data_IF_500731926478
#
_entry.id   IF_500731926478
#
_cell.length_a   1.000
_cell.length_b   1.000
_cell.length_c   1.000
_cell.angle_alpha   90.00
_cell.angle_beta   90.00
_cell.angle_gamma   90.00
#
_symmetry.space_group_name_H-M   'P 1'
#
loop_
_entity.id
_entity.type
_entity.pdbx_description
1 polymer ?
#
# COMPACT_ATOMS: atom_id res chain seq x y z
N UNK A 1 39.31 11.48 -9.30
CA UNK A 1 39.07 10.96 -10.63
C UNK A 1 40.34 11.43 -11.19
N UNK A 2 41.08 12.63 -11.11
CA UNK A 2 42.63 12.83 -11.73
C UNK A 2 43.65 11.63 -11.35
N UNK A 3 43.68 10.73 -10.27
CA UNK A 3 44.71 9.98 -9.91
C UNK A 3 44.31 8.52 -10.37
N UNK A 4 42.90 8.19 -10.80
CA UNK A 4 42.45 7.11 -11.38
C UNK A 4 42.24 7.58 -13.01
N UNK A 5 42.70 8.34 -14.03
CA UNK A 5 42.94 8.70 -14.93
C UNK A 5 44.07 8.30 -15.69
N UNK A 6 45.11 9.13 -14.48
CA UNK A 6 46.40 8.96 -14.27
C UNK A 6 47.05 7.23 -14.25
N UNK A 7 46.66 6.65 -13.33
CA UNK A 7 46.84 4.82 -13.32
C UNK A 7 46.27 4.00 -14.38
N UNK A 8 45.81 4.51 -15.23
CA UNK A 8 44.83 3.98 -15.90
C UNK A 8 45.67 4.18 -17.59
N UNK A 9 45.98 5.68 -17.34
CA UNK A 9 47.27 5.83 -18.82
C UNK A 9 48.34 6.05 -18.56
N UNK A 10 49.13 5.35 -17.70
CA UNK A 10 50.44 4.75 -16.94
C UNK A 10 50.11 3.19 -17.51
N UNK A 11 49.42 2.52 -16.88
CA UNK A 11 48.90 0.77 -17.70
C UNK A 11 48.79 0.65 -19.12
N UNK A 12 48.28 2.02 -19.86
CA UNK A 12 47.91 1.42 -21.20
C UNK A 12 49.13 1.68 -22.03
N UNK A 13 50.10 2.81 -21.09
CA UNK A 13 51.68 3.31 -21.79
C UNK A 13 52.58 2.19 -21.59
N UNK A 14 52.45 1.42 -20.67
CA UNK A 14 53.39 -0.22 -20.42
C UNK A 14 53.35 -1.10 -21.26
N UNK A 15 52.11 -1.22 -22.62
CA UNK A 15 51.38 -2.03 -22.69
C UNK A 15 52.64 -2.61 -23.98
N UNK A 16 52.64 -3.93 -24.48
CA UNK A 16 53.05 -4.07 -25.81
C UNK A 16 52.08 -3.58 -26.92
N UNK A 17 52.94 -3.03 -28.16
CA UNK A 17 52.44 -2.55 -29.29
C UNK A 17 51.58 -3.22 -29.77
N UNK A 18 51.21 -4.77 -29.79
CA UNK A 18 49.95 -6.05 -30.38
C UNK A 18 48.96 -5.37 -29.22
N UNK A 19 48.79 -5.27 -28.01
CA UNK A 19 47.89 -5.22 -27.63
C UNK A 19 47.06 -3.33 -27.39
N UNK A 20 48.28 -2.52 -27.56
CA UNK A 20 47.65 -1.22 -28.00
C UNK A 20 47.02 -1.23 -29.29
N UNK A 21 47.54 -1.76 -29.79
CA UNK A 21 46.24 -1.87 -31.26
C UNK A 21 45.12 -2.91 -31.01
N UNK A 22 45.17 -4.11 -30.46
CA UNK A 22 43.93 -4.73 -30.31
C UNK A 22 42.67 -4.29 -29.40
N UNK A 23 43.40 -3.56 -28.06
CA UNK A 23 42.45 -2.72 -27.44
C UNK A 23 42.29 -1.32 -28.17
N UNK A 24 42.56 -0.63 -29.08
CA UNK A 24 42.25 0.46 -29.71
C UNK A 24 41.43 0.04 -31.04
N UNK A 25 41.18 -0.95 -31.55
CA UNK A 25 40.24 -1.36 -32.68
C UNK A 25 39.26 -2.07 -31.90
N UNK A 26 38.94 -2.80 -30.57
CA UNK A 26 37.48 -2.85 -30.03
C UNK A 26 37.18 -1.63 -29.13
N UNK A 27 37.65 -0.57 -28.93
CA UNK A 27 37.30 0.54 -28.80
C UNK A 27 36.80 1.13 -30.00
N UNK A 28 37.38 1.02 -30.75
CA UNK A 28 36.80 1.75 -32.45
C UNK A 28 35.64 1.00 -32.39
N UNK A 29 35.23 0.04 -32.08
CA UNK A 29 34.49 -0.80 -33.19
C UNK A 29 32.87 -0.57 -31.76
N UNK A 30 33.60 -0.88 -30.86
CA UNK A 30 32.20 -0.77 -29.54
C UNK A 30 31.93 1.04 -29.54
N UNK A 31 32.20 1.96 -29.88
CA UNK A 31 32.23 3.10 -30.52
C UNK A 31 31.13 3.38 -31.67
N UNK A 32 31.86 2.84 -32.82
CA UNK A 32 30.71 2.56 -34.06
C UNK A 32 30.01 2.09 -34.14
N UNK A 33 29.85 0.53 -33.10
CA UNK A 33 28.42 0.45 -32.94
C UNK A 33 27.19 1.15 -32.13
N UNK A 34 27.69 2.18 -31.15
CA UNK A 34 26.68 2.74 -30.32
C UNK A 34 26.42 4.01 -31.30
N UNK A 35 27.18 4.78 -32.20
CA UNK A 35 26.97 5.94 -33.12
C UNK A 35 25.64 5.46 -34.36
N UNK A 36 26.19 3.90 -34.59
CA UNK A 36 24.82 3.40 -35.81
C UNK A 36 23.78 3.30 -34.86
N UNK A 37 23.84 2.66 -33.49
CA UNK A 37 22.36 2.70 -33.07
C UNK A 37 21.70 4.47 -32.54
N UNK A 38 22.51 5.16 -32.31
CA UNK A 38 22.10 6.03 -32.34
C UNK A 38 21.13 7.03 -33.52
N UNK A 39 21.89 6.61 -34.60
CA UNK A 39 21.53 7.20 -35.77
C UNK A 39 20.31 6.81 -36.27
N UNK A 40 20.06 5.12 -35.96
CA UNK A 40 18.71 4.66 -36.46
C UNK A 40 17.80 4.43 -35.43
N UNK A 41 17.73 5.16 -34.01
CA UNK A 41 16.70 5.25 -33.42
C UNK A 41 15.83 6.31 -34.08
N UNK A 42 14.17 5.28 -34.64
CA UNK A 42 13.16 5.70 -34.96
C UNK A 42 12.42 5.85 -33.23
N UNK A 43 11.62 6.50 -32.82
CA UNK A 43 10.69 6.84 -31.76
C UNK A 43 9.77 6.34 -32.41
N UNK A 44 8.57 5.50 -32.43
CA UNK A 44 7.70 4.67 -32.49
C UNK A 44 6.52 5.80 -32.01
N UNK A 45 5.91 6.59 -32.87
CA UNK A 45 5.34 7.46 -32.99
C UNK A 45 3.76 7.60 -33.48
N UNK A 46 3.47 6.13 -33.69
CA UNK A 46 1.93 5.77 -33.71
C UNK A 46 1.12 4.81 -33.12
N UNK A 47 0.07 5.88 -32.02
CA UNK A 47 -0.97 5.41 -31.52
C UNK A 47 -1.13 6.23 -30.10
N UNK A 48 -1.23 7.48 -30.36
CA UNK A 48 -2.30 7.95 -29.66
C UNK A 48 -3.52 8.74 -30.14
N UNK A 49 -4.22 8.06 -30.18
CA UNK A 49 -5.95 8.17 -30.89
C UNK A 49 -6.25 9.25 -29.64
N UNK A 50 -6.25 10.26 -29.71
CA UNK A 50 -6.82 11.14 -28.20
C UNK A 50 -8.67 11.20 -28.87
N UNK A 51 -9.18 10.21 -28.04
CA UNK A 51 -10.84 10.26 -28.05
C UNK A 51 -11.02 11.77 -26.97
N UNK A 52 -11.40 12.57 -27.80
CA UNK A 52 -12.22 13.99 -27.11
C UNK A 52 -13.02 13.64 -26.23
N UNK A 53 -13.07 13.77 -24.92
CA UNK A 53 -14.68 13.73 -23.54
C UNK A 53 -15.51 14.92 -23.78
N UNK A 54 -16.84 14.04 -24.29
CA UNK A 54 -18.14 15.11 -24.25
C UNK A 54 -18.09 16.30 -23.14
N UNK A 55 -18.27 17.51 -23.62
CA UNK A 55 -18.77 18.26 -23.06
C UNK A 55 -20.15 18.16 -22.24
N UNK A 56 -20.39 18.31 -21.28
CA UNK A 56 -21.08 18.72 -20.16
C UNK A 56 -21.83 19.64 -20.59
N UNK A 57 -23.15 20.53 -21.29
CA UNK A 57 -23.51 21.44 -20.54
C UNK A 57 -24.06 22.31 -19.44
N UNK A 58 -23.61 23.11 -19.09
CA UNK A 58 -23.73 24.15 -17.74
C UNK A 58 -25.07 24.74 -18.19
N UNK A 59 -26.31 24.27 -17.20
CA UNK A 59 -27.69 25.66 -17.33
C UNK A 59 -27.25 26.92 -16.71
N UNK A 60 -27.04 27.80 -17.60
CA UNK A 60 -27.32 29.16 -17.27
C UNK A 60 -28.83 29.84 -16.65
N UNK A 61 -28.99 30.55 -15.75
CA UNK A 61 -30.15 31.43 -15.35
C UNK A 61 -30.40 31.02 -13.92
N UNK A 62 -30.04 32.33 -13.20
CA UNK A 62 -30.78 32.82 -12.25
C UNK A 62 -30.06 34.33 -11.47
N UNK A 63 -30.20 35.34 -12.74
CA UNK A 63 -30.57 36.85 -12.10
C UNK A 63 -30.56 37.30 -11.54
N UNK A 64 -30.66 37.83 -10.02
CA UNK A 64 -30.58 37.93 -9.20
C UNK A 64 -31.33 39.57 -9.40
N UNK A 65 -32.08 40.17 -8.84
CA UNK A 65 -32.92 41.73 -9.39
C UNK A 65 -33.89 41.45 -7.37
N UNK A 66 -33.02 43.09 -6.95
CA UNK A 66 -33.77 43.20 -5.78
C UNK A 66 -34.84 44.57 -6.10
N UNK A 67 -36.15 44.52 -5.57
CA UNK A 67 -36.87 45.35 -5.63
C UNK A 67 -37.66 45.33 -4.13
N UNK A 68 -37.72 46.59 -3.73
CA UNK A 68 -38.98 46.44 -1.82
C UNK A 68 -40.30 47.05 -2.56
N UNK A 69 -41.12 46.27 -2.33
CA UNK A 69 -42.32 47.28 -1.26
C UNK A 69 -43.18 46.65 -0.25
N UNK A 70 -43.11 46.46 1.02
CA UNK A 70 -43.79 47.38 1.88
C UNK A 70 -45.46 47.29 1.87
N UNK A 71 -46.08 46.49 2.55
CA UNK A 71 -47.29 47.02 2.59
C UNK A 71 -47.80 46.23 4.15
N UNK A 72 -48.30 47.38 5.08
CA UNK A 72 -48.76 46.82 6.51
C UNK A 72 -49.49 45.82 7.03
N UNK A 73 -49.65 45.08 7.96
CA UNK A 73 -50.23 45.05 9.18
C UNK A 73 -52.10 44.83 8.91
N UNK A 74 -53.10 44.19 10.17
CA UNK A 74 -52.79 42.99 10.72
C UNK A 74 -54.15 42.38 10.52
N UNK A 75 -54.14 41.20 11.04
CA UNK A 75 -55.41 40.57 11.71
C UNK A 75 -54.89 39.50 12.23
N UNK A 76 -55.55 39.00 13.94
CA UNK A 76 -56.36 37.99 14.75
C UNK A 76 -56.19 36.77 14.32
N UNK A 77 -55.39 36.05 15.39
CA UNK A 77 -55.59 34.69 15.66
C UNK A 77 -57.07 34.03 15.80
N UNK A 78 -57.17 32.16 15.29
CA UNK A 78 -56.29 31.85 16.48
C UNK A 78 -55.76 30.06 16.35
N UNK A 79 -54.68 30.21 17.15
CA UNK A 79 -53.95 28.87 17.44
C UNK A 79 -55.10 27.65 17.46
N UNK A 80 -54.90 26.89 16.75
CA UNK A 80 -55.77 25.34 17.20
C UNK A 80 -54.57 24.58 18.12
N UNK A 81 -54.46 24.62 19.18
CA UNK A 81 -54.70 23.02 20.14
C UNK A 81 -53.44 22.26 20.58
N UNK A 82 -52.23 22.84 21.33
CA UNK A 82 -51.69 21.25 21.69
C UNK A 82 -52.45 20.06 22.08
N UNK A 83 -53.13 19.13 21.15
CA UNK A 83 -52.64 17.72 21.30
C UNK A 83 -51.68 17.26 20.53
N UNK A 84 -50.66 16.75 21.38
CA UNK A 84 -49.91 15.17 21.65
C UNK A 84 -50.57 14.08 21.09
N UNK A 85 -50.50 13.42 19.85
CA UNK A 85 -50.49 12.41 19.30
C UNK A 85 -50.84 11.18 20.23
N UNK A 86 -51.19 10.79 21.32
CA UNK A 86 -50.38 10.02 21.76
C UNK A 86 -49.97 8.28 20.72
N UNK A 87 -49.03 7.97 20.79
CA UNK A 87 -49.08 6.85 19.83
C UNK A 87 -49.93 5.57 19.91
N UNK A 88 -50.10 6.28 18.13
CA UNK A 88 -50.73 5.05 17.94
C UNK A 88 -49.59 3.90 17.01
N UNK A 89 -49.21 2.95 17.65
CA UNK A 89 -48.74 1.64 16.95
C UNK A 89 -49.47 0.88 16.31
N UNK A 90 -49.71 0.68 15.14
CA UNK A 90 -49.87 -0.84 15.08
C UNK A 90 -49.89 -0.85 13.24
N UNK A 91 -49.06 -0.61 12.41
CA UNK A 91 -48.25 -1.03 11.42
C UNK A 91 -48.03 -2.87 11.30
N UNK A 92 -48.96 -3.48 11.30
CA UNK A 92 -48.11 -5.09 11.63
C UNK A 92 -47.80 -4.84 10.14
N UNK A 93 -46.47 -4.99 10.31
CA UNK A 93 -45.19 -5.17 8.95
C UNK A 93 -44.21 -4.39 8.77
N UNK A 94 -44.21 -3.23 9.34
CA UNK A 94 -42.53 -2.63 9.43
C UNK A 94 -42.18 -3.17 10.28
N UNK A 95 -40.43 -3.66 9.96
CA UNK A 95 -39.36 -4.09 10.12
C UNK A 95 -39.10 -2.91 11.22
N UNK A 96 -38.81 -3.45 12.69
CA UNK A 96 -38.37 -2.53 13.52
C UNK A 96 -36.59 -2.53 13.23
N UNK A 97 -36.38 -0.98 13.39
CA UNK A 97 -34.83 -0.81 12.90
C UNK A 97 -33.88 -0.27 14.12
N UNK A 98 -32.81 -0.73 14.27
CA UNK A 98 -31.91 0.07 15.42
C UNK A 98 -30.25 0.06 14.82
N UNK A 99 -29.83 1.13 15.58
CA UNK A 99 -28.23 0.76 15.52
C UNK A 99 -27.69 0.95 16.69
N UNK A 100 -26.32 -0.20 16.41
CA UNK A 100 -25.61 -0.68 17.99
C UNK A 100 -24.94 0.46 18.12
N UNK A 101 -25.21 0.86 19.26
CA UNK A 101 -24.24 1.94 20.26
C UNK A 101 -23.50 1.43 21.35
N UNK A 102 -22.25 2.02 21.45
CA UNK A 102 -21.40 1.33 22.67
C UNK A 102 -21.83 0.35 23.60
N UNK A 103 -21.86 -0.69 23.88
CA UNK A 103 -21.69 -1.59 25.05
C UNK A 103 -22.94 -2.38 24.63
N UNK A 104 -23.35 -2.36 23.66
CA UNK A 104 -24.33 -2.94 23.20
C UNK A 104 -24.26 -4.40 23.00
N UNK A 105 -24.91 -5.38 22.75
CA UNK A 105 -25.23 -7.19 22.92
C UNK A 105 -26.14 -7.31 21.97
N UNK A 106 -26.22 -7.81 21.08
CA UNK A 106 -27.56 -8.82 20.28
C UNK A 106 -28.55 -9.33 21.50
N UNK A 107 -28.43 -9.60 22.50
CA UNK A 107 -29.28 -10.27 23.54
C UNK A 107 -29.96 -8.80 24.22
N UNK A 108 -28.95 -7.67 24.41
CA UNK A 108 -29.35 -6.79 24.91
C UNK A 108 -30.44 -6.06 24.42
N UNK A 109 -30.15 -6.13 23.16
CA UNK A 109 -31.02 -4.77 22.27
C UNK A 109 -32.16 -6.33 21.55
N UNK A 110 -32.17 -6.91 21.51
CA UNK A 110 -33.65 -8.26 21.94
C UNK A 110 -34.64 -7.71 22.41
N UNK A 111 -33.54 -8.18 23.47
CA UNK A 111 -34.64 -8.48 24.82
C UNK A 111 -35.06 -7.14 25.02
N UNK A 112 -34.80 -5.72 24.63
CA UNK A 112 -34.96 -4.23 25.56
C UNK A 112 -36.17 -4.02 24.29
N UNK A 113 -36.40 -4.70 23.21
CA UNK A 113 -37.73 -5.29 22.44
C UNK A 113 -38.77 -6.15 22.50
N UNK A 114 -38.45 -6.62 23.57
CA UNK A 114 -39.80 -7.56 24.23
C UNK A 114 -39.06 -9.48 23.25
N UNK A 115 -38.12 -9.10 22.33
CA UNK A 115 -38.08 -10.69 21.77
C UNK A 115 -37.14 -11.78 23.11
N UNK A 116 -37.87 -12.62 23.23
CA UNK A 116 -37.37 -13.31 24.02
C UNK A 116 -36.15 -13.77 24.08
N UNK A 117 -35.75 -14.38 25.00
CA UNK A 117 -34.63 -15.06 25.53
C UNK A 117 -34.13 -16.78 24.19
N UNK A 118 -34.72 -17.34 23.89
CA UNK A 118 -34.90 -18.40 23.54
C UNK A 118 -34.65 -18.14 21.91
N UNK A 119 -35.03 -17.29 21.31
CA UNK A 119 -35.31 -16.90 20.24
C UNK A 119 -33.50 -16.42 20.10
N UNK A 120 -33.06 -15.45 20.84
CA UNK A 120 -31.82 -14.98 20.67
C UNK A 120 -31.09 -15.95 20.75
N UNK A 121 -30.89 -16.79 21.86
CA UNK A 121 -29.88 -17.96 21.87
C UNK A 121 -30.09 -19.05 20.47
N UNK A 122 -30.88 -19.26 20.13
CA UNK A 122 -31.10 -19.76 18.85
C UNK A 122 -30.76 -18.99 17.10
N UNK A 123 -30.32 -17.88 17.53
CA UNK A 123 -29.45 -17.25 16.78
C UNK A 123 -28.12 -17.35 16.63
N UNK A 124 -27.96 -16.73 18.11
CA UNK A 124 -26.56 -16.73 18.63
C UNK A 124 -25.27 -18.02 18.27
N UNK A 125 -26.40 -19.23 18.55
CA UNK A 125 -26.01 -20.63 19.00
C UNK A 125 -25.29 -21.02 17.48
N UNK A 126 -26.17 -21.01 16.53
CA UNK A 126 -25.34 -21.36 15.30
C UNK A 126 -24.63 -20.36 14.89
N UNK A 127 -24.08 -18.87 15.09
CA UNK A 127 -23.74 -17.72 14.45
C UNK A 127 -23.29 -17.02 15.05
N UNK A 128 -21.77 -17.19 15.09
CA UNK A 128 -20.59 -17.08 16.29
C UNK A 128 -20.44 -15.30 15.82
N UNK A 129 -20.92 -15.11 14.47
CA UNK A 129 -20.62 -13.18 14.30
C UNK A 129 -21.40 -12.65 14.93
N UNK A 130 -22.53 -13.21 15.20
CA UNK A 130 -23.38 -11.95 15.68
C UNK A 130 -22.96 -11.52 17.45
N UNK A 131 -21.96 -12.27 18.04
CA UNK A 131 -21.16 -11.95 19.17
C UNK A 131 -20.50 -10.83 19.16
N UNK A 132 -20.27 -10.01 17.96
CA UNK A 132 -19.27 -9.37 17.98
C UNK A 132 -19.65 -7.95 17.40
N UNK A 133 -20.45 -7.69 17.64
CA UNK A 133 -21.57 -6.58 16.50
C UNK A 133 -20.50 -5.32 17.21
N UNK A 134 -20.50 -4.56 15.94
CA UNK A 134 -19.68 -3.07 15.68
C UNK A 134 -20.57 -1.75 16.14
N UNK A 135 -20.50 -0.59 16.45
CA UNK A 135 -21.04 0.32 16.71
C UNK A 135 -21.05 0.78 15.52
N UNK A 136 -22.38 1.27 15.80
CA UNK A 136 -23.12 1.90 13.92
C UNK A 136 -23.36 0.77 13.26
N UNK A 137 -23.30 -0.50 13.14
CA UNK A 137 -23.82 -1.10 12.53
C UNK A 137 -25.37 -1.15 12.54
N UNK A 138 -26.51 -1.32 11.18
CA UNK A 138 -27.32 -1.55 11.70
C UNK A 138 -28.09 -3.08 11.96
N UNK A 139 -29.33 -2.91 12.19
CA UNK A 139 -30.02 -4.58 12.46
C UNK A 139 -31.43 -3.90 12.40
N UNK A 140 -32.37 -4.77 11.50
CA UNK A 140 -33.86 -4.59 11.66
C UNK A 140 -34.49 -6.01 11.76
N UNK A 141 -35.58 -6.19 12.21
CA UNK A 141 -36.46 -7.37 12.26
C UNK A 141 -37.74 -7.45 12.19
N UNK A 142 -38.20 -8.21 11.60
CA UNK A 142 -39.79 -8.72 11.96
C UNK A 142 -40.14 -9.72 12.36
N UNK A 143 -41.06 -9.64 13.37
CA UNK A 143 -41.94 -10.17 13.79
C UNK A 143 -42.94 -11.17 13.80
N UNK A 144 -43.63 -12.19 14.20
CA UNK A 144 -45.05 -12.92 13.89
C UNK A 144 -45.93 -11.76 15.43
N UNK A 145 -47.22 -12.45 14.42
CA UNK A 145 -48.43 -11.89 15.51
C UNK A 145 -48.29 -12.40 16.63
N UNK A 146 -47.48 -13.30 17.24
CA UNK A 146 -47.33 -14.39 18.02
C UNK A 146 -46.31 -13.62 19.07
N UNK A 147 -45.80 -12.52 18.18
CA UNK A 147 -44.19 -11.75 19.36
C UNK A 147 -42.81 -12.67 19.03
N UNK A 148 -43.06 -13.89 18.44
CA UNK A 148 -41.76 -14.58 17.46
C UNK A 148 -41.32 -14.30 16.36
N UNK A 149 -39.73 -13.97 16.66
CA UNK A 149 -38.86 -13.08 15.87
C UNK A 149 -38.87 -14.58 14.54
N UNK A 150 -39.28 -13.49 13.14
CA UNK A 150 -39.31 -14.12 11.79
C UNK A 150 -38.12 -13.73 11.41
N UNK A 151 -37.81 -12.75 10.97
CA UNK A 151 -37.03 -12.53 10.61
C UNK A 151 -35.80 -11.31 11.16
N UNK A 152 -34.60 -11.77 10.60
CA UNK A 152 -33.28 -10.32 11.11
C UNK A 152 -32.37 -9.94 10.15
N UNK A 153 -32.63 -8.67 9.79
CA UNK A 153 -31.49 -8.15 8.75
C UNK A 153 -30.44 -7.51 9.59
N UNK A 154 -29.44 -7.89 9.11
CA UNK A 154 -27.60 -7.42 9.96
C UNK A 154 -27.28 -6.96 8.59
N UNK A 155 -27.00 -5.12 8.58
CA UNK A 155 -25.91 -4.30 8.03
C UNK A 155 -24.86 -4.65 8.91
N UNK A 156 -23.76 -5.80 8.03
CA UNK A 156 -22.45 -6.06 8.55
C UNK A 156 -21.81 -4.88 7.87
N UNK A 157 -21.95 -4.67 6.98
CA UNK A 157 -21.10 -3.34 6.52
C UNK A 157 -22.02 -3.20 4.54
N UNK A 158 -20.91 -1.98 4.36
CA UNK A 158 -21.51 -1.50 2.63
C UNK A 158 -21.57 -2.82 1.46
N UNK A 159 -21.19 -3.86 2.03
CA UNK A 159 -20.78 -4.71 0.82
C UNK A 159 -21.58 -6.15 1.79
N UNK A 160 -21.77 -6.47 2.90
CA UNK A 160 -22.47 -7.72 3.61
C UNK A 160 -23.49 -7.31 4.44
N UNK A 161 -24.41 -7.72 3.68
CA UNK A 161 -26.08 -7.91 4.33
C UNK A 161 -26.09 -9.12 4.73
N UNK A 162 -26.74 -9.63 5.96
CA UNK A 162 -26.68 -11.07 6.59
C UNK A 162 -28.65 -10.95 6.76
N UNK A 163 -28.96 -12.11 6.39
CA UNK A 163 -30.54 -11.72 6.77
C UNK A 163 -29.81 -13.80 7.42
N UNK A 164 -31.71 -13.45 8.25
CA UNK A 164 -31.68 -14.66 9.37
C UNK A 164 -33.08 -15.00 9.31
N UNK A 165 -33.71 -15.86 8.51
CA UNK A 165 -34.77 -16.40 8.19
C UNK A 165 -35.61 -17.26 9.59
N UNK A 166 -35.99 -17.45 10.33
CA UNK A 166 -36.66 -18.72 11.12
C UNK A 166 -37.21 -19.55 9.55
N UNK A 167 -37.03 -20.77 9.94
CA UNK A 167 -37.64 -21.90 9.25
C UNK A 167 -37.41 -22.94 9.99
N UNK A 168 -38.66 -23.82 9.78
CA UNK A 168 -39.01 -24.51 10.88
C UNK A 168 -38.30 -24.88 12.61
N UNK A 169 -38.29 -23.86 12.76
CA UNK A 169 -37.98 -23.48 14.13
C UNK A 169 -36.49 -23.30 14.52
N UNK A 170 -36.08 -22.68 13.16
CA UNK A 170 -34.24 -22.91 13.10
C UNK A 170 -34.50 -21.53 12.32
N UNK A 171 -33.06 -20.67 12.27
CA UNK A 171 -32.72 -19.84 11.68
C UNK A 171 -31.60 -20.20 10.83
N UNK A 172 -32.24 -20.25 9.23
CA UNK A 172 -31.14 -20.05 8.47
C UNK A 172 -30.37 -18.86 7.89
N UNK A 173 -28.80 -18.97 8.10
CA UNK A 173 -28.24 -17.41 7.68
C UNK A 173 -28.50 -17.74 6.26
N UNK A 174 -28.55 -16.30 5.17
CA UNK A 174 -28.22 -15.85 3.94
C UNK A 174 -27.24 -14.89 4.00
N UNK A 175 -26.17 -15.36 3.47
CA UNK A 175 -25.39 -14.16 3.26
C UNK A 175 -25.69 -13.45 1.85
N UNK A 176 -25.47 -12.49 1.62
CA UNK A 176 -25.75 -11.34 0.72
C UNK A 176 -24.00 -10.56 0.50
N UNK A 177 -23.49 -10.67 -0.11
CA UNK A 177 -21.94 -10.43 -0.34
C UNK A 177 -22.03 -9.13 -2.05
N UNK A 178 -22.67 -8.36 -1.65
CA UNK A 178 -22.33 -7.27 -3.17
C UNK A 178 -20.64 -7.41 -3.21
N UNK A 179 -20.53 -7.58 -4.70
CA UNK A 179 -19.35 -7.72 -5.59
C UNK A 179 -19.21 -6.29 -6.25
N UNK A 180 -18.02 -5.80 -6.23
CA UNK A 180 -17.60 -4.53 -6.39
C UNK A 180 -17.39 -4.63 -7.90
N UNK A 181 -17.14 -3.50 -8.86
CA UNK A 181 -16.38 -3.52 -10.28
C UNK A 181 -15.07 -3.23 -10.11
N UNK A 182 -13.92 -3.61 -10.41
CA UNK A 182 -12.37 -3.15 -10.25
C UNK A 182 -12.63 -2.22 -11.52
N UNK A 183 -12.05 -1.35 -11.88
CA UNK A 183 -11.87 -0.31 -12.88
C UNK A 183 -9.80 0.04 -12.14
N UNK A 184 -9.41 0.50 -13.27
CA UNK A 184 -8.07 0.91 -13.59
C UNK A 184 -8.33 2.69 -13.30
N UNK A 185 -7.33 3.15 -12.57
CA UNK A 185 -7.41 4.66 -12.94
C UNK A 185 -5.78 5.16 -12.78
N UNK A 186 -5.25 6.34 -13.31
CA UNK A 186 -4.22 6.65 -13.36
C UNK A 186 -4.33 8.06 -12.68
N UNK A 187 -3.29 8.34 -11.77
CA UNK A 187 -3.32 9.84 -11.28
C UNK A 187 -1.76 10.28 -11.17
N UNK A 188 -2.04 11.46 -12.24
CA UNK A 188 -1.14 11.96 -12.34
C UNK A 188 -0.65 12.94 -11.37
N UNK A 189 0.31 14.22 -11.39
CA UNK A 189 0.58 15.18 -10.45
C UNK A 189 1.89 15.72 -10.73
N UNK A 190 2.04 16.81 -10.04
CA UNK A 190 3.50 17.35 -10.16
C UNK A 190 3.48 18.27 -8.82
N UNK A 191 4.86 18.10 -8.59
CA UNK A 191 5.05 18.48 -6.70
C UNK A 191 5.18 20.09 -7.06
N UNK A 192 4.26 20.75 -6.06
CA UNK A 192 4.42 21.64 -5.35
C UNK A 192 4.59 21.63 -3.78
N UNK A 193 5.89 21.54 -3.50
CA UNK A 193 6.02 21.76 -1.98
C UNK A 193 6.28 20.10 -1.57
N UNK A 194 5.22 19.28 -0.67
CA UNK A 194 5.25 18.16 -0.11
C UNK A 194 4.67 17.57 -0.94
N UNK A 195 4.86 15.90 -1.21
CA UNK A 195 4.62 14.43 -1.76
C UNK A 195 3.28 14.32 -1.55
N UNK A 196 3.08 14.46 -0.09
CA UNK A 196 1.42 14.11 0.68
C UNK A 196 0.94 15.14 0.20
N UNK A 197 0.86 16.71 0.25
CA UNK A 197 -0.03 17.67 0.11
C UNK A 197 -0.17 17.52 -1.93
N UNK A 198 0.49 17.39 -2.55
CA UNK A 198 0.45 17.13 -3.96
C UNK A 198 -0.12 15.98 -4.50
N UNK A 199 -0.03 15.02 -4.07
CA UNK A 199 -0.66 13.61 -3.95
C UNK A 199 -2.45 13.62 -3.57
N UNK A 200 -2.63 14.29 -2.34
CA UNK A 200 -3.80 14.62 -1.75
C UNK A 200 -4.36 15.81 -2.98
N UNK A 201 -4.04 16.87 -3.37
CA UNK A 201 -3.91 17.93 -4.30
C UNK A 201 -4.79 16.90 -5.99
N UNK A 202 -3.81 15.91 -5.92
CA UNK A 202 -3.83 15.16 -7.33
C UNK A 202 -5.14 14.22 -7.07
N UNK A 203 -5.91 14.02 -5.83
CA UNK A 203 -7.06 13.37 -6.08
C UNK A 203 -6.57 11.68 -5.28
N UNK A 204 -5.45 11.50 -5.14
CA UNK A 204 -5.08 10.40 -4.05
C UNK A 204 -5.81 10.22 -2.40
N UNK A 205 -6.30 9.26 -2.31
CA UNK A 205 -6.51 9.07 -0.55
C UNK A 205 -5.69 8.87 0.50
N UNK A 206 -5.19 9.36 1.74
CA UNK A 206 -4.10 8.86 2.32
C UNK A 206 -3.87 7.58 2.29
N UNK A 207 -4.53 6.53 2.13
CA UNK A 207 -4.48 5.01 1.84
C UNK A 207 -3.53 4.71 0.27
N UNK A 208 -3.88 5.38 -0.14
CA UNK A 208 -3.20 5.24 -1.67
C UNK A 208 -1.80 5.97 -1.58
N UNK A 209 -1.78 7.42 -0.63
CA UNK A 209 -0.89 7.87 -0.52
C UNK A 209 0.74 6.94 0.03
N UNK A 210 0.01 6.31 1.58
CA UNK A 210 0.73 5.34 2.04
C UNK A 210 1.19 4.38 1.49
N UNK A 211 0.47 3.79 0.65
CA UNK A 211 0.88 2.79 -0.45
C UNK A 211 1.80 3.17 -1.91
N UNK A 212 1.74 4.34 -2.17
CA UNK A 212 3.02 4.43 -3.28
C UNK A 212 4.32 5.28 -2.23
N UNK A 213 3.53 5.17 -1.02
CA UNK A 213 5.23 5.97 -0.09
C UNK A 213 5.84 4.35 0.29
N UNK A 214 5.06 3.47 0.81
CA UNK A 214 5.64 2.49 1.01
C UNK A 214 6.49 1.07 0.00
N UNK A 215 6.11 1.69 -1.29
CA UNK A 215 6.38 0.98 -2.50
C UNK A 215 7.76 1.63 -2.97
N UNK A 216 7.89 2.74 -2.48
CA UNK A 216 9.25 3.43 -3.27
C UNK A 216 10.10 4.00 -2.12
N UNK A 217 9.77 3.57 -0.78
CA UNK A 217 10.52 4.09 0.26
C UNK A 217 11.88 3.34 0.62
N UNK A 218 12.18 2.64 -0.41
CA UNK A 218 13.77 2.10 -0.21
C UNK A 218 14.37 2.69 -1.74
N UNK A 219 14.35 3.11 -2.80
CA UNK A 219 14.82 3.57 -3.62
C UNK A 219 14.62 5.10 -3.74
N UNK A 220 13.86 5.61 -2.63
CA UNK A 220 13.46 7.33 -3.17
C UNK A 220 13.63 7.44 -1.58
N UNK A 221 14.14 8.72 -1.14
CA UNK A 221 13.91 9.77 -0.06
C UNK A 221 12.99 10.92 -0.41
N UNK A 222 11.64 10.51 0.09
CA UNK A 222 10.76 11.67 0.17
C UNK A 222 10.88 12.78 0.65
N UNK A 223 11.62 13.11 1.45
CA UNK A 223 11.94 14.15 1.77
C UNK A 223 13.39 15.34 1.03
N UNK A 224 13.58 14.56 -0.17
CA UNK A 224 14.47 14.96 -0.92
C UNK A 224 13.87 15.82 -2.34
N UNK A 225 12.62 15.25 -2.08
CA UNK A 225 11.67 16.02 -3.52
C UNK A 225 11.56 17.16 -3.97
N UNK A 226 11.75 17.48 -4.71
CA UNK A 226 11.66 18.86 -5.08
C UNK A 226 10.56 19.79 -5.89
N UNK A 227 10.12 20.86 -5.65
CA UNK A 227 9.01 20.94 -6.45
C UNK A 227 9.23 20.87 -7.92
N UNK A 228 8.13 21.27 -9.04
CA UNK A 228 8.61 20.35 -10.13
C UNK A 228 8.97 18.83 -10.54
N UNK A 229 8.97 17.98 -9.66
CA UNK A 229 9.26 16.72 -9.51
C UNK A 229 7.60 16.44 -9.93
N UNK A 230 7.45 14.88 -10.79
CA UNK A 230 6.72 14.60 -11.20
C UNK A 230 6.04 13.12 -10.58
N UNK A 231 5.20 12.72 -10.68
CA UNK A 231 4.47 11.25 -10.33
C UNK A 231 3.17 10.75 -10.99
N UNK A 232 3.94 9.57 -11.19
CA UNK A 232 1.73 8.92 -12.08
C UNK A 232 1.95 7.51 -11.56
N UNK A 233 0.72 7.30 -10.92
CA UNK A 233 0.09 6.33 -9.91
C UNK A 233 -0.78 5.44 -10.91
N UNK A 234 -0.95 4.07 -11.16
CA UNK A 234 -1.37 3.52 -11.29
C UNK A 234 -2.62 2.78 -10.20
N UNK A 235 -3.69 2.74 -10.21
CA UNK A 235 -4.38 2.17 -8.71
C UNK A 235 -5.85 1.46 -9.97
N UNK A 236 -5.98 -0.07 -8.98
CA UNK A 236 -6.87 -0.32 -9.68
C UNK A 236 -8.00 -0.31 -8.18
N UNK A 237 -9.07 0.02 -8.29
CA UNK A 237 -10.05 0.92 -7.65
C UNK A 237 -11.33 0.09 -7.80
N UNK A 238 -11.95 -0.51 -6.95
CA UNK A 238 -13.14 -0.94 -6.42
C UNK A 238 -14.40 0.00 -6.15
N UNK A 239 -15.17 -0.13 -7.37
CA UNK A 239 -16.27 0.91 -7.03
C UNK A 239 -17.33 -0.07 -6.31
N UNK A 240 -18.14 0.39 -5.53
CA UNK A 240 -19.20 0.03 -4.93
C UNK A 240 -20.32 1.03 -4.61
N UNK A 241 -21.56 0.78 -5.43
CA UNK A 241 -22.81 1.67 -5.63
C UNK A 241 -22.39 3.28 -6.10
N UNK A 242 -20.99 3.43 -6.72
CA UNK A 242 -20.52 4.39 -7.52
C UNK A 242 -19.32 5.23 -6.86
N UNK A 243 -19.44 4.76 -5.54
CA UNK A 243 -17.99 5.43 -4.13
C UNK A 243 -16.98 4.09 -4.60
N UNK A 244 -16.10 4.22 -4.17
CA UNK A 244 -14.33 4.00 -4.32
C UNK A 244 -14.16 3.16 -3.09
N UNK A 245 -14.30 1.73 -2.93
CA UNK A 245 -14.31 1.38 -1.32
C UNK A 245 -12.90 0.55 -1.21
N UNK A 246 -12.53 -0.21 -2.22
CA UNK A 246 -10.75 -0.71 -2.14
C UNK A 246 -9.96 0.22 -2.92
N UNK A 247 -8.24 0.33 -2.98
CA UNK A 247 -7.25 0.78 -3.66
C UNK A 247 -6.59 0.10 -3.58
N UNK A 248 -5.96 -0.49 -5.26
CA UNK A 248 -4.50 -1.15 -5.09
C UNK A 248 -3.86 -0.53 -5.94
N UNK A 249 -2.67 -0.26 -5.43
CA UNK A 249 -1.57 0.37 -5.90
C UNK A 249 -1.57 -0.72 -7.33
N UNK A 250 -0.88 -0.45 -8.33
CA UNK A 250 -0.79 -1.45 -9.34
C UNK A 250 0.84 -1.02 -9.97
N UNK A 251 1.10 0.30 -10.17
CA UNK A 251 2.35 0.67 -10.36
C UNK A 251 2.65 2.03 -9.93
N UNK A 252 3.59 2.91 -9.79
CA UNK A 252 3.94 3.82 -9.50
C UNK A 252 5.25 4.24 -10.53
N UNK A 253 5.54 5.60 -11.13
CA UNK A 253 6.47 6.37 -11.26
C UNK A 253 6.73 7.74 -10.68
N UNK A 254 7.53 7.63 -10.09
CA UNK A 254 8.23 9.28 -9.82
C UNK A 254 9.53 9.43 -10.04
N UNK A 255 9.67 10.75 -11.17
CA UNK A 255 10.63 11.09 -11.40
C UNK A 255 10.77 12.66 -10.80
N UNK A 256 12.37 12.50 -10.42
CA UNK A 256 12.92 13.56 -9.38
C UNK A 256 14.53 13.87 -9.79
N UNK A 257 14.86 14.43 -9.62
CA UNK A 257 16.18 15.17 -10.29
C UNK A 257 16.72 14.27 -11.65
N UNK A 258 16.29 14.41 -12.71
CA UNK A 258 16.59 13.88 -13.77
C UNK A 258 16.39 12.05 -14.07
N UNK A 259 16.07 11.01 -12.44
CA UNK A 259 15.70 10.31 -12.42
C UNK A 259 14.70 9.89 -12.00
N UNK A 260 14.08 8.59 -13.07
CA UNK A 260 13.18 8.00 -13.27
C UNK A 260 13.19 6.68 -11.86
N UNK A 261 12.21 6.49 -10.69
CA UNK A 261 11.70 5.44 -9.84
C UNK A 261 10.55 4.92 -10.26
N UNK A 262 10.86 3.92 -10.25
CA UNK A 262 9.60 2.60 -10.55
C UNK A 262 9.42 1.70 -9.88
N UNK A 263 8.05 1.20 -9.22
CA UNK A 263 7.37 0.33 -8.55
C UNK A 263 6.25 -0.04 -9.13
N UNK A 264 6.56 -0.98 -9.73
CA UNK A 264 5.29 -1.88 -10.14
C UNK A 264 4.90 -3.32 -9.65
N UNK A 265 3.57 -3.56 -9.48
CA UNK A 265 3.28 -4.66 -8.65
C UNK A 265 3.05 -6.01 -9.74
N UNK A 266 3.95 -6.88 -9.44
CA UNK A 266 3.85 -8.49 -9.98
C UNK A 266 2.58 -9.17 -8.82
N UNK A 267 2.00 -10.39 -10.06
CA UNK A 267 1.07 -11.08 -8.81
C UNK A 267 1.72 -11.85 -8.26
N UNK A 268 2.91 -11.96 -7.66
CA UNK A 268 3.40 -12.71 -6.42
C UNK A 268 3.09 -11.41 -5.03
N UNK A 269 2.30 -10.16 -5.95
CA UNK A 269 2.44 -9.57 -4.81
C UNK A 269 2.79 -8.36 -4.42
N UNK A 270 4.50 -8.28 -4.62
CA UNK A 270 5.76 -7.61 -4.60
C UNK A 270 5.74 -6.27 -5.77
N UNK A 271 6.53 -5.42 -5.19
CA UNK A 271 7.00 -4.80 -6.06
C UNK A 271 8.17 -4.90 -6.45
N UNK A 272 8.29 -4.43 -7.99
CA UNK A 272 9.87 -4.11 -8.84
C UNK A 272 9.88 -3.19 -9.33
N UNK A 273 11.45 -3.05 -9.65
CA UNK A 273 11.55 -1.90 -10.90
C UNK A 273 11.21 -2.20 -12.46
N UNK A 274 11.72 -1.39 -12.98
CA UNK A 274 11.44 -1.71 -14.61
C UNK A 274 12.29 -2.75 -15.13
N UNK A 275 13.19 -2.74 -14.85
CA UNK A 275 14.42 -4.53 -15.03
C UNK A 275 14.12 -5.52 -14.29
N UNK A 276 12.81 -5.61 -13.11
CA UNK A 276 12.66 -6.69 -12.48
C UNK A 276 12.93 -6.99 -11.24
N UNK A 277 14.01 -5.88 -10.88
CA UNK A 277 15.19 -6.38 -9.85
C UNK A 277 14.20 -6.31 -8.28
N UNK A 278 13.76 -6.37 -7.09
CA UNK A 278 12.71 -6.12 -6.25
C UNK A 278 13.17 -5.63 -5.42
N UNK A 279 12.44 -4.45 -4.94
CA UNK A 279 12.57 -2.84 -4.36
C UNK A 279 12.12 -3.34 -2.55
N UNK A 280 11.85 -4.68 -2.00
CA UNK A 280 11.92 -4.39 -0.57
C UNK A 280 13.10 -4.64 -0.90
N UNK A 281 14.19 -3.89 0.75
CA UNK A 281 15.21 -4.75 1.09
C UNK A 281 15.11 -6.30 2.04
N UNK A 282 15.05 -7.25 1.08
CA UNK A 282 15.57 -8.46 1.81
C UNK A 282 16.63 -8.68 2.18
N UNK A 283 17.50 -8.48 3.26
CA UNK A 283 18.78 -9.51 2.89
C UNK A 283 18.72 -10.47 3.04
N UNK A 284 19.81 -11.41 2.34
CA UNK A 284 19.88 -12.87 1.87
C UNK A 284 20.42 -13.29 3.18
N UNK A 285 19.60 -14.14 4.18
CA UNK A 285 19.56 -14.80 5.34
C UNK A 285 21.18 -15.35 5.42
N UNK A 286 21.71 -15.86 4.25
CA UNK A 286 23.15 -16.35 4.65
C UNK A 286 23.92 -15.95 3.46
N UNK A 287 25.05 -15.51 3.25
CA UNK A 287 25.98 -14.60 2.10
C UNK A 287 26.76 -16.01 1.32
N UNK A 288 26.35 -16.94 1.33
CA UNK A 288 26.96 -18.60 0.80
C UNK A 288 25.67 -18.92 -0.19
N UNK A 289 25.94 -19.41 -1.27
CA UNK A 289 25.12 -20.38 -2.46
C UNK A 289 24.43 -21.45 -1.60
N UNK A 290 25.20 -21.98 -0.49
CA UNK A 290 25.00 -23.62 0.14
C UNK A 290 24.65 -22.89 1.87
N UNK A 291 24.38 -23.89 2.15
CA UNK A 291 24.15 -23.49 3.97
C UNK A 291 24.99 -24.37 4.38
N UNK A 292 25.95 -23.42 5.18
CA UNK A 292 27.69 -24.12 5.91
C UNK A 292 27.24 -23.87 6.98
N UNK A 293 27.42 -25.00 7.99
CA UNK A 293 27.55 -25.48 9.36
C UNK A 293 28.07 -23.78 9.96
N UNK A 294 27.48 -23.14 11.17
CA UNK A 294 28.02 -22.17 12.13
C UNK A 294 28.85 -22.81 12.78
N UNK A 295 30.16 -22.72 12.06
CA UNK A 295 31.10 -22.64 13.83
C UNK A 295 31.37 -22.22 14.85
N UNK A 296 31.16 -20.83 14.91
CA UNK A 296 30.86 -19.64 16.11
C UNK A 296 29.99 -18.93 15.71
N UNK A 297 28.92 -18.78 16.76
CA UNK A 297 27.47 -17.67 16.76
C UNK A 297 28.39 -16.34 17.47
N UNK A 298 27.12 -15.61 17.02
CA UNK A 298 27.35 -13.74 17.66
C UNK A 298 27.78 -14.07 18.96
N UNK A 299 28.49 -13.64 19.34
CA UNK A 299 28.35 -13.48 21.39
C UNK A 299 29.19 -12.45 21.84
N UNK A 300 28.58 -11.33 22.25
CA UNK A 300 28.89 -10.21 22.89
C UNK A 300 29.42 -9.81 24.16
N UNK A 301 29.26 -11.20 25.02
CA UNK A 301 30.13 -11.52 26.30
C UNK A 301 30.47 -12.87 26.08
N UNK A 302 31.20 -13.42 24.59
CA UNK A 302 31.93 -14.76 25.31
C UNK A 302 32.99 -14.35 26.11
N UNK A 303 33.51 -15.47 26.82
CA UNK A 303 34.74 -15.07 28.01
C UNK A 303 36.12 -15.93 27.13
N UNK A 304 37.04 -15.03 27.19
CA UNK A 304 38.55 -15.89 26.70
C UNK A 304 38.73 -17.11 27.57
N UNK A 305 38.88 -18.45 27.30
CA UNK A 305 38.86 -19.58 28.26
C UNK A 305 39.73 -19.66 28.94
N UNK A 306 40.75 -18.97 29.15
CA UNK A 306 42.23 -19.12 29.96
C UNK A 306 42.01 -17.95 30.63
N UNK A 307 41.89 -16.07 30.50
CA UNK A 307 41.90 -15.23 30.91
C UNK A 307 40.75 -14.90 31.62
N UNK A 308 39.64 -15.59 31.72
CA UNK A 308 38.40 -15.55 32.18
C UNK A 308 37.77 -14.04 31.55
N UNK A 309 38.86 -13.37 30.48
CA UNK A 309 38.12 -11.69 30.43
C UNK A 309 36.63 -11.93 28.91
N UNK A 310 36.13 -11.10 28.75
CA UNK A 310 34.94 -10.58 28.19
C UNK A 310 35.76 -10.68 26.73
N UNK A 311 35.97 -11.63 25.91
CA UNK A 311 36.06 -11.24 24.50
C UNK A 311 35.08 -11.59 23.19
N UNK A 312 34.44 -10.30 23.52
CA UNK A 312 33.16 -10.51 22.50
C UNK A 312 33.22 -11.03 20.66
N UNK A 313 32.75 -11.40 20.66
CA UNK A 313 32.54 -12.36 18.90
C UNK A 313 31.34 -11.07 18.27
N UNK A 314 31.98 -10.59 17.32
CA UNK A 314 31.19 -9.53 16.71
C UNK A 314 30.22 -9.99 15.51
N UNK A 315 30.57 -11.47 15.18
CA UNK A 315 29.99 -11.86 13.68
C UNK A 315 29.26 -13.44 14.00
N UNK A 316 28.91 -14.25 12.78
CA UNK A 316 29.36 -15.23 12.76
C UNK A 316 29.96 -16.42 12.01
N UNK A 317 30.75 -16.84 12.37
CA UNK A 317 31.79 -17.65 11.56
C UNK A 317 31.00 -19.20 11.16
N UNK A 318 31.11 -19.12 9.96
CA UNK A 318 30.61 -20.27 8.92
C UNK A 318 31.96 -21.10 8.45
N UNK A 319 31.67 -22.52 8.71
CA UNK A 319 32.92 -23.51 8.33
C UNK A 319 32.43 -24.00 6.98
N UNK A 320 33.49 -23.24 5.55
CA UNK A 320 33.32 -23.47 4.76
C UNK A 320 34.42 -23.80 3.89
N UNK A 321 34.69 -24.58 2.72
CA UNK A 321 35.88 -24.68 2.02
C UNK A 321 36.85 -24.03 1.75
N UNK A 322 38.10 -23.38 1.59
CA UNK A 322 39.03 -22.26 0.79
C UNK A 322 38.25 -22.74 -0.73
N UNK A 323 38.25 -21.21 -1.31
CA UNK A 323 37.32 -20.67 -2.54
C UNK A 323 36.07 -20.86 -2.54
N UNK A 324 35.34 -20.88 -1.81
CA UNK A 324 33.77 -21.31 -1.84
C UNK A 324 33.05 -19.37 -1.70
N UNK A 325 31.96 -19.27 -3.09
CA UNK A 325 31.94 -17.78 -3.23
C UNK A 325 31.14 -17.35 -1.77
N UNK A 326 31.58 -16.11 -1.65
CA UNK A 326 30.59 -15.41 -0.69
C UNK A 326 29.60 -14.27 -1.53
N UNK A 327 28.70 -14.08 -1.33
CA UNK A 327 27.23 -13.40 -1.76
C UNK A 327 27.52 -11.98 -1.02
N UNK A 328 26.99 -10.53 -1.42
CA UNK A 328 26.56 -9.57 -0.63
C UNK A 328 24.78 -10.17 -0.27
N UNK A 329 25.06 -9.91 1.28
CA UNK A 329 23.33 -9.96 1.63
C UNK A 329 22.53 -8.90 1.04
N UNK A 330 22.81 -8.07 0.85
CA UNK A 330 21.85 -7.06 0.04
C UNK A 330 22.49 -6.20 -0.77
N UNK A 331 21.93 -5.23 -1.41
CA UNK A 331 22.04 -4.24 -2.26
C UNK A 331 22.92 -3.15 -1.50
N UNK A 332 24.52 -3.07 -1.73
CA UNK A 332 24.80 -1.85 -0.91
C UNK A 332 26.63 -1.80 -2.12
N UNK A 333 26.83 0.09 -1.70
CA UNK A 333 27.86 0.29 -2.58
C UNK A 333 29.40 -0.47 -1.89
N UNK A 334 29.97 -0.84 -2.50
CA UNK A 334 31.48 -1.27 -2.34
C UNK A 334 32.34 -0.47 -1.37
N UNK A 335 33.11 -0.17 -0.34
CA UNK A 335 33.53 0.57 0.38
C UNK A 335 34.87 -0.49 1.00
N UNK A 336 35.83 0.47 0.54
CA UNK A 336 37.14 0.04 1.14
C UNK A 336 37.93 0.66 2.20
N UNK A 337 38.43 0.23 3.45
CA UNK A 337 38.87 0.48 4.24
C UNK A 337 40.32 0.39 4.11
N UNK A 338 41.02 1.30 4.46
CA UNK A 338 42.66 1.63 4.53
C UNK A 338 43.05 0.52 5.91
N UNK A 339 43.88 -0.85 5.53
CA UNK A 339 44.21 -1.60 6.13
C UNK A 339 44.27 -1.87 7.91
N UNK A 340 43.98 -2.64 8.18
CA UNK A 340 44.48 -3.37 9.17
C UNK A 340 43.58 -4.99 9.36
N UNK A 341 44.24 -6.22 9.60
CA UNK A 341 43.82 -7.68 9.65
C UNK A 341 42.89 -8.32 8.78
N UNK A 342 43.58 -9.22 7.90
CA UNK A 342 42.76 -10.17 6.55
C UNK A 342 42.01 -9.01 5.51
N UNK A 343 41.35 -10.22 4.67
CA UNK A 343 40.79 -9.46 3.25
C UNK A 343 39.20 -9.43 3.63
N UNK A 344 38.84 -8.03 4.74
CA UNK A 344 37.88 -7.93 4.55
C UNK A 344 36.89 -6.51 4.12
N UNK A 345 35.60 -7.19 3.64
CA UNK A 345 34.81 -6.25 2.89
C UNK A 345 33.81 -6.03 3.34
N UNK A 346 33.41 -4.52 3.41
CA UNK A 346 32.46 -3.75 3.87
C UNK A 346 31.75 -3.50 2.85
N UNK A 347 30.33 -3.56 2.90
CA UNK A 347 29.18 -3.05 2.22
C UNK A 347 28.35 -2.06 2.91
N UNK A 348 27.91 -0.65 2.99
CA UNK A 348 27.09 -0.19 3.79
C UNK A 348 25.91 0.13 3.01
N UNK A 349 25.14 -0.20 3.68
CA UNK A 349 23.72 -0.15 3.18
C UNK A 349 22.78 1.49 3.50
N UNK A 350 22.23 1.63 2.82
CA UNK A 350 21.37 2.99 3.12
C UNK A 350 20.69 3.48 3.87
N UNK A 351 20.77 2.16 5.34
CA UNK A 351 20.00 2.34 6.40
C UNK A 351 20.82 2.92 7.52
N UNK A 352 22.55 2.81 7.24
CA UNK A 352 23.51 2.77 8.49
C UNK A 352 23.72 1.44 8.89
N UNK A 353 23.25 0.66 8.12
CA UNK A 353 23.90 -1.20 8.55
C UNK A 353 25.15 -1.04 7.40
N UNK A 354 25.75 -1.72 8.06
CA UNK A 354 27.10 -2.63 7.19
C UNK A 354 26.80 -3.67 7.50
N UNK A 355 28.06 -4.49 6.72
CA UNK A 355 28.08 -5.91 6.68
C UNK A 355 29.33 -6.26 6.28
N UNK A 356 29.90 -7.03 7.44
CA UNK A 356 31.78 -6.82 6.75
C UNK A 356 31.90 -8.25 6.34
N UNK A 357 32.60 -8.71 5.30
CA UNK A 357 33.12 -10.18 5.35
C UNK A 357 34.38 -10.58 5.48
N UNK A 358 34.99 -11.37 5.98
CA UNK A 358 36.08 -11.12 6.51
C UNK A 358 36.61 -12.92 6.59
N UNK A 359 37.67 -13.47 5.78
CA UNK A 359 38.31 -14.68 5.72
C UNK A 359 39.24 -14.64 7.06
N UNK A 360 38.97 -15.83 8.31
CA UNK A 360 40.07 -16.09 8.95
C UNK A 360 40.94 -17.35 8.06
N UNK A 361 41.93 -17.04 7.81
CA UNK A 361 42.81 -17.96 6.93
C UNK A 361 43.30 -19.12 8.28
#
# INVERSE_FOLDING_TARGET
MLQVARSIALKYNNLPTPHKLTLGALLFLTWSTLVWQAANYKPDADNETFIPLPTIPIPNGASADPSIVDNSEPMDQPTPDDEIPKDELDDAGAPSEYVVSNGDTLSSILTQFGIDSSDVYLLTNKNSALANLKIGQQLSWTLNEEGDLQTMTWIVSRRETRIYERIDGVFKETVNVLKGEWKNDVVVGTLDGSFVASARAAGLTNGEINAVTKALQWQLDFRKLRKGDRFSALFSREKLNGKNEKSQLLGVRMQSGGKDYYAIRSTDGKFYNREGAGLAKGFLRYPTTKQYKISSQFNPRRLHPITGRVAPHKGVDFAMPIGSPVLAVGDGKWWWPSLAAQRVTMLPFATGVSTAHAICT
#
